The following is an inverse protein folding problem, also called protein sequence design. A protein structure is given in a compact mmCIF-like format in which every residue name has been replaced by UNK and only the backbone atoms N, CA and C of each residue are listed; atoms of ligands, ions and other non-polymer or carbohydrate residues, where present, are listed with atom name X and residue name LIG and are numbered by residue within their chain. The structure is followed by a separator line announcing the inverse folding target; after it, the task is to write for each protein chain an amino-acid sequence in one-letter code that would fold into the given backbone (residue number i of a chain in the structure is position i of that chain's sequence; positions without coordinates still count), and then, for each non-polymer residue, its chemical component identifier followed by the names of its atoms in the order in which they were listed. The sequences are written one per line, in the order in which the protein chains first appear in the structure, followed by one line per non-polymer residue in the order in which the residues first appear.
data_IF_778780604699
#
_entry.id   IF_778780604699
#
_cell.length_a   1.000
_cell.length_b   1.000
_cell.length_c   1.000
_cell.angle_alpha   90.00
_cell.angle_beta   90.00
_cell.angle_gamma   90.00
#
_symmetry.space_group_name_H-M   'P 1'
#
loop_
_entity.id
_entity.type
_entity.pdbx_description
1 polymer ?
#
# COMPACT_ATOMS: atom_id res chain seq x y z
N UNK A 1 -39.65 57.31 -43.66
CA UNK A 1 -38.70 56.94 -43.55
C UNK A 1 -37.78 56.47 -43.00
N UNK A 2 -37.99 54.98 -42.83
CA UNK A 2 -37.28 53.64 -42.72
C UNK A 2 -35.74 53.81 -42.66
N UNK A 3 -35.79 52.59 -41.68
CA UNK A 3 -34.22 51.90 -41.16
C UNK A 3 -33.12 52.45 -40.96
N UNK A 4 -32.15 51.93 -39.86
CA UNK A 4 -31.69 50.62 -39.81
C UNK A 4 -30.86 50.79 -38.35
N UNK A 5 -30.90 49.48 -37.81
CA UNK A 5 -30.26 49.36 -36.87
C UNK A 5 -28.66 48.90 -36.98
N UNK A 6 -28.19 48.67 -35.16
CA UNK A 6 -27.91 48.27 -34.45
C UNK A 6 -27.70 47.99 -33.08
N UNK A 7 -28.32 47.62 -32.72
CA UNK A 7 -28.09 46.61 -31.49
C UNK A 7 -26.83 45.89 -31.34
N UNK A 8 -25.91 45.90 -30.23
CA UNK A 8 -24.85 45.39 -29.65
C UNK A 8 -25.05 44.90 -28.54
N UNK A 9 -25.83 43.61 -28.40
CA UNK A 9 -25.55 43.39 -27.09
C UNK A 9 -24.53 42.88 -26.34
N UNK A 10 -23.84 43.01 -25.72
CA UNK A 10 -22.60 42.69 -24.57
C UNK A 10 -23.51 41.41 -23.91
N UNK A 11 -23.16 39.85 -24.40
CA UNK A 11 -23.61 38.76 -23.75
C UNK A 11 -21.98 38.22 -23.72
N UNK A 12 -21.34 38.46 -22.90
CA UNK A 12 -20.36 37.96 -22.95
C UNK A 12 -20.24 36.64 -20.99
N UNK A 13 -21.07 35.47 -21.24
CA UNK A 13 -21.39 35.11 -20.09
C UNK A 13 -20.01 34.34 -19.50
N UNK A 14 -19.35 34.24 -18.48
CA UNK A 14 -18.64 33.90 -17.57
C UNK A 14 -19.46 32.38 -16.98
N UNK A 15 -19.79 31.86 -17.78
CA UNK A 15 -19.83 30.38 -17.70
C UNK A 15 -18.80 29.75 -16.56
N UNK A 16 -19.10 29.37 -15.49
CA UNK A 16 -18.30 28.40 -14.82
C UNK A 16 -17.89 26.81 -15.79
N UNK A 17 -16.33 26.85 -15.27
CA UNK A 17 -15.68 26.04 -15.97
C UNK A 17 -16.58 24.37 -15.75
N UNK A 18 -17.17 24.82 -14.24
CA UNK A 18 -17.84 23.08 -13.93
C UNK A 18 -18.95 23.24 -14.74
N UNK A 19 -19.62 24.14 -14.94
CA UNK A 19 -20.73 24.21 -15.94
C UNK A 19 -20.57 23.34 -17.12
N UNK A 20 -19.81 23.93 -18.12
CA UNK A 20 -19.04 23.49 -19.08
C UNK A 20 -18.55 22.03 -19.41
N UNK A 21 -18.21 21.30 -18.35
CA UNK A 21 -17.61 20.20 -17.92
C UNK A 21 -19.00 19.66 -17.68
N UNK A 22 -19.89 19.71 -17.07
CA UNK A 22 -21.33 18.70 -16.60
C UNK A 22 -22.09 18.97 -18.46
N UNK A 23 -22.09 19.87 -19.09
CA UNK A 23 -22.51 19.85 -20.28
C UNK A 23 -21.98 18.58 -21.27
N UNK A 24 -20.63 18.94 -21.01
CA UNK A 24 -20.15 18.00 -22.08
C UNK A 24 -20.80 16.46 -22.22
N UNK A 25 -20.61 16.23 -20.60
CA UNK A 25 -20.88 14.50 -19.98
C UNK A 25 -22.25 14.38 -20.22
N UNK A 26 -23.64 15.29 -20.07
CA UNK A 26 -24.68 15.05 -20.44
C UNK A 26 -24.93 14.82 -21.63
N UNK A 27 -24.38 15.28 -22.59
CA UNK A 27 -24.87 15.01 -24.12
C UNK A 27 -24.58 13.44 -24.82
N UNK A 28 -24.07 12.48 -24.48
CA UNK A 28 -23.74 10.86 -24.53
C UNK A 28 -25.03 10.35 -24.14
N UNK A 29 -26.31 10.64 -23.64
CA UNK A 29 -27.42 9.64 -23.82
C UNK A 29 -29.04 9.87 -24.31
N UNK A 30 -28.41 10.81 -25.75
CA UNK A 30 -29.48 10.86 -26.38
C UNK A 30 -29.34 10.19 -27.73
N UNK A 31 -29.45 8.49 -28.69
CA UNK A 31 -30.14 8.34 -29.07
C UNK A 31 -30.14 6.71 -28.95
N UNK A 32 -31.00 6.37 -28.35
CA UNK A 32 -31.39 5.51 -29.27
C UNK A 32 -33.04 4.62 -28.35
N UNK A 33 -34.20 5.41 -28.68
CA UNK A 33 -35.54 4.74 -28.46
C UNK A 33 -36.27 4.30 -29.50
N UNK A 34 -36.21 2.86 -30.06
CA UNK A 34 -37.43 2.45 -30.71
C UNK A 34 -37.92 1.00 -30.52
N UNK A 35 -38.48 0.90 -29.76
CA UNK A 35 -39.56 -0.15 -29.35
C UNK A 35 -39.44 -1.46 -30.08
N UNK A 36 -39.21 -2.55 -29.41
CA UNK A 36 -40.74 -3.33 -29.05
C UNK A 36 -41.68 -4.40 -28.19
N UNK A 37 -41.88 -3.95 -27.51
CA UNK A 37 -42.96 -4.85 -26.19
C UNK A 37 -43.23 -6.28 -26.91
N UNK A 38 -43.08 -7.69 -27.09
CA UNK A 38 -44.19 -8.67 -26.25
C UNK A 38 -44.06 -9.69 -26.79
N UNK A 39 -44.75 -10.42 -25.72
CA UNK A 39 -44.94 -12.59 -25.73
C UNK A 39 -43.76 -13.06 -25.45
N UNK A 40 -44.47 -13.91 -24.21
CA UNK A 40 -44.32 -15.09 -23.36
C UNK A 40 -44.50 -16.03 -24.57
N UNK A 41 -43.81 -16.85 -24.79
CA UNK A 41 -44.15 -18.83 -25.26
C UNK A 41 -43.42 -19.85 -25.06
N UNK A 42 -43.62 -20.44 -23.98
CA UNK A 42 -42.80 -21.76 -23.78
C UNK A 42 -42.94 -23.25 -24.56
N UNK A 43 -41.92 -23.70 -24.20
CA UNK A 43 -41.76 -24.86 -25.01
C UNK A 43 -42.18 -25.44 -26.75
N UNK A 44 -40.97 -25.85 -26.89
CA UNK A 44 -41.00 -27.01 -27.47
C UNK A 44 -39.44 -27.79 -27.41
N UNK A 45 -39.98 -29.03 -27.33
CA UNK A 45 -38.84 -30.46 -27.34
C UNK A 45 -38.16 -30.07 -28.59
N UNK A 46 -37.05 -30.33 -28.74
CA UNK A 46 -36.23 -31.24 -29.86
C UNK A 46 -34.88 -32.16 -28.77
N UNK A 47 -35.16 -33.37 -28.79
CA UNK A 47 -34.30 -34.46 -28.99
C UNK A 47 -32.65 -34.12 -28.65
N UNK A 48 -32.64 -35.13 -27.51
CA UNK A 48 -31.61 -35.92 -27.33
C UNK A 48 -30.91 -36.63 -28.36
N UNK A 49 -29.65 -36.12 -28.51
CA UNK A 49 -29.15 -36.90 -29.13
C UNK A 49 -27.74 -37.49 -28.24
N UNK A 50 -28.28 -38.95 -28.08
CA UNK A 50 -27.31 -39.80 -27.28
C UNK A 50 -25.26 -39.99 -27.77
N UNK A 51 -24.65 -39.24 -26.27
CA UNK A 51 -23.72 -39.63 -26.75
C UNK A 51 -23.17 -40.52 -25.27
N UNK A 52 -22.90 -41.86 -25.89
CA UNK A 52 -22.73 -42.54 -24.79
C UNK A 52 -21.77 -42.44 -23.61
N UNK A 53 -21.76 -42.26 -22.48
CA UNK A 53 -20.51 -42.77 -21.99
C UNK A 53 -19.49 -41.92 -21.27
N UNK A 54 -19.36 -40.45 -20.96
CA UNK A 54 -18.32 -40.28 -20.03
C UNK A 54 -19.33 -40.15 -19.06
N UNK A 55 -19.57 -40.81 -17.34
CA UNK A 55 -19.52 -40.71 -16.33
C UNK A 55 -18.58 -39.38 -16.12
N UNK A 56 -18.40 -38.33 -16.41
CA UNK A 56 -17.82 -36.88 -15.77
C UNK A 56 -17.75 -37.38 -14.44
N UNK A 57 -17.01 -37.87 -13.44
CA UNK A 57 -16.85 -37.84 -11.93
C UNK A 57 -17.18 -36.51 -11.81
N UNK A 58 -18.13 -35.83 -11.80
CA UNK A 58 -18.07 -34.26 -11.07
C UNK A 58 -17.75 -34.50 -9.68
N UNK A 59 -16.95 -34.27 -9.41
CA UNK A 59 -16.30 -34.67 -7.76
C UNK A 59 -16.62 -33.53 -7.34
N UNK A 60 -17.74 -33.85 -6.26
CA UNK A 60 -18.61 -32.72 -5.44
C UNK A 60 -17.48 -32.96 -4.35
N UNK A 61 -17.48 -31.51 -3.27
CA UNK A 61 -16.75 -31.71 -2.82
C UNK A 61 -17.22 -32.01 -1.60
N UNK A 62 -16.30 -33.17 -0.10
CA UNK A 62 -16.69 -33.53 0.85
C UNK A 62 -17.94 -32.95 1.38
N UNK A 63 -17.86 -31.85 1.65
CA UNK A 63 -19.15 -30.87 2.01
C UNK A 63 -20.57 -31.02 2.13
N UNK A 64 -20.71 -31.53 0.58
CA UNK A 64 -21.90 -31.52 0.49
C UNK A 64 -22.03 -33.08 -0.04
N UNK A 65 -21.11 -34.02 0.86
CA UNK A 65 -21.85 -35.80 0.48
C UNK A 65 -21.93 -36.12 1.63
N UNK A 66 -23.01 -36.81 1.83
CA UNK A 66 -22.74 -37.94 2.92
C UNK A 66 -22.18 -38.84 3.55
N UNK A 67 -22.00 -39.57 4.64
CA UNK A 67 -21.44 -40.60 4.68
C UNK A 67 -21.32 -41.50 3.87
N UNK A 68 -22.16 -41.96 3.33
CA UNK A 68 -22.74 -42.72 1.98
C UNK A 68 -22.16 -42.33 0.79
N UNK A 69 -21.57 -40.99 0.81
CA UNK A 69 -21.28 -40.64 -0.74
C UNK A 69 -22.45 -40.04 -1.48
N UNK A 70 -23.66 -40.15 -0.55
CA UNK A 70 -24.80 -39.36 -1.34
C UNK A 70 -25.07 -37.91 -1.21
N UNK A 71 -25.39 -36.93 -2.35
CA UNK A 71 -25.31 -35.75 -2.32
C UNK A 71 -26.05 -35.26 -1.02
N UNK A 72 -25.94 -34.55 0.08
CA UNK A 72 -26.56 -33.66 0.78
C UNK A 72 -27.25 -32.93 0.38
N UNK A 73 -28.70 -32.76 0.23
CA UNK A 73 -29.22 -31.53 -0.85
C UNK A 73 -29.90 -30.54 0.67
N UNK A 74 -29.84 -30.80 1.94
CA UNK A 74 -30.06 -29.74 3.17
C UNK A 74 -28.83 -29.17 3.15
N UNK A 75 -27.57 -29.89 3.07
CA UNK A 75 -26.28 -28.83 3.48
C UNK A 75 -26.43 -27.74 1.70
N UNK A 76 -26.60 -28.75 0.83
CA UNK A 76 -26.58 -27.72 -0.62
C UNK A 76 -27.51 -26.78 -0.58
N UNK A 77 -28.78 -26.89 -0.03
CA UNK A 77 -30.00 -25.99 -0.13
C UNK A 77 -29.44 -24.51 1.14
N UNK A 78 -29.20 -25.12 2.16
CA UNK A 78 -27.74 -24.13 2.94
C UNK A 78 -27.16 -23.16 2.87
N UNK A 79 -26.26 -23.63 1.96
CA UNK A 79 -25.02 -22.90 1.13
C UNK A 79 -25.72 -21.94 0.26
N UNK A 80 -26.46 -22.27 -0.37
CA UNK A 80 -27.50 -21.87 -1.23
C UNK A 80 -27.91 -20.58 -1.36
N UNK A 81 -28.84 -20.68 0.67
CA UNK A 81 -29.26 -19.68 1.00
C UNK A 81 -28.15 -18.76 1.60
N UNK A 82 -27.25 -19.10 2.18
CA UNK A 82 -26.22 -18.11 2.54
C UNK A 82 -25.63 -17.49 1.33
N UNK A 83 -25.34 -18.10 0.14
CA UNK A 83 -24.77 -17.23 -1.22
C UNK A 83 -25.75 -16.51 -1.64
N UNK A 84 -27.20 -16.73 -1.81
CA UNK A 84 -28.17 -15.51 -1.89
C UNK A 84 -28.11 -14.41 -1.56
N UNK A 85 -27.86 -14.11 -0.30
CA UNK A 85 -27.32 -12.58 0.52
C UNK A 85 -25.84 -11.99 -0.12
N UNK A 86 -25.10 -12.95 0.09
CA UNK A 86 -24.04 -12.41 -0.78
C UNK A 86 -23.48 -11.87 -2.15
N UNK A 87 -24.31 -12.67 -3.15
CA UNK A 87 -24.53 -12.34 -4.59
C UNK A 87 -24.81 -10.98 -4.28
N UNK A 88 -26.20 -10.35 -3.93
CA UNK A 88 -26.89 -9.22 -3.38
C UNK A 88 -26.07 -7.99 -2.98
N UNK A 89 -24.95 -8.36 -2.09
CA UNK A 89 -24.01 -8.03 -1.40
C UNK A 89 -23.00 -7.35 -2.65
N UNK A 90 -22.21 -8.71 -2.94
CA UNK A 90 -21.44 -8.32 -4.52
C UNK A 90 -22.10 -7.01 -5.06
N UNK A 91 -23.14 -7.26 -5.92
CA UNK A 91 -23.40 -6.34 -6.93
C UNK A 91 -23.32 -4.63 -6.31
N UNK A 92 -23.81 -4.75 -4.78
CA UNK A 92 -23.79 -3.38 -3.94
C UNK A 92 -22.37 -2.69 -3.50
N UNK A 93 -21.53 -3.99 -3.74
CA UNK A 93 -20.00 -3.29 -3.40
C UNK A 93 -19.02 -2.97 -4.93
N UNK A 94 -20.40 -3.92 -5.95
CA UNK A 94 -19.48 -3.20 -7.59
C UNK A 94 -19.93 -1.87 -7.92
N UNK A 95 -21.46 -1.55 -7.24
CA UNK A 95 -21.53 -0.92 -7.51
C UNK A 95 -20.92 0.75 -6.64
N UNK A 96 -20.89 0.49 -5.94
CA UNK A 96 -20.16 1.42 -4.88
C UNK A 96 -18.76 1.17 -5.11
N UNK A 97 -17.84 0.65 -5.99
CA UNK A 97 -16.08 0.37 -6.35
C UNK A 97 -16.45 1.10 -7.95
N UNK A 98 -17.97 1.52 -8.56
CA UNK A 98 -17.59 1.73 -9.30
C UNK A 98 -18.01 3.58 -9.22
N UNK A 99 -18.48 3.58 -7.82
CA UNK A 99 -19.22 5.34 -7.62
C UNK A 99 -18.09 6.00 -7.21
N UNK A 100 -17.10 5.51 -6.36
CA UNK A 100 -15.83 5.64 -5.87
C UNK A 100 -14.72 5.87 -6.78
N UNK A 101 -14.87 4.73 -7.63
CA UNK A 101 -13.65 4.93 -9.29
C UNK A 101 -14.10 6.11 -9.90
N UNK A 102 -15.41 6.47 -9.84
CA UNK A 102 -15.71 7.91 -10.65
C UNK A 102 -15.22 8.98 -10.11
N UNK A 103 -15.30 8.98 -8.45
CA UNK A 103 -14.86 10.12 -7.77
C UNK A 103 -13.57 10.40 -7.56
N UNK A 104 -12.33 9.26 -7.80
CA UNK A 104 -10.87 8.97 -7.90
C UNK A 104 -10.87 9.78 -9.23
N UNK A 105 -11.18 9.35 -10.36
CA UNK A 105 -11.19 9.99 -11.47
C UNK A 105 -11.34 11.37 -11.70
N UNK A 106 -12.01 11.39 -11.56
CA UNK A 106 -12.53 12.93 -11.17
C UNK A 106 -11.38 13.63 -10.47
N UNK A 107 -11.04 13.11 -9.51
CA UNK A 107 -10.27 13.90 -8.12
C UNK A 107 -8.44 14.24 -9.25
N UNK A 108 -8.57 13.27 -9.61
CA UNK A 108 -7.53 13.35 -10.38
C UNK A 108 -6.90 13.97 -11.82
N UNK A 109 -8.16 13.88 -12.29
CA UNK A 109 -8.96 15.45 -13.42
C UNK A 109 -8.38 16.48 -12.93
N UNK A 110 -9.16 16.83 -12.13
CA UNK A 110 -8.73 18.11 -10.83
C UNK A 110 -7.77 18.34 -11.07
N UNK A 111 -7.20 17.55 -10.22
CA UNK A 111 -5.54 17.86 -9.61
C UNK A 111 -4.57 18.09 -11.34
N UNK A 112 -4.70 17.26 -12.18
CA UNK A 112 -3.85 17.52 -13.30
C UNK A 112 -4.25 18.87 -13.86
N UNK A 113 -5.55 19.36 -13.61
CA UNK A 113 -6.15 20.76 -14.40
C UNK A 113 -5.14 21.56 -13.64
N UNK A 114 -5.53 21.90 -12.01
CA UNK A 114 -4.53 23.01 -11.52
C UNK A 114 -3.17 22.65 -11.69
N UNK A 115 -2.02 21.45 -12.03
CA UNK A 115 -1.02 21.18 -12.03
C UNK A 115 -0.62 21.96 -13.04
N UNK A 116 -1.67 21.33 -14.69
CA UNK A 116 -1.33 21.83 -15.97
C UNK A 116 -1.60 23.44 -16.15
N UNK A 117 -2.11 24.39 -15.28
CA UNK A 117 -2.79 25.92 -14.87
C UNK A 117 -1.16 26.28 -14.57
N UNK A 118 -0.53 25.77 -13.43
CA UNK A 118 0.10 25.87 -12.59
C UNK A 118 1.83 26.32 -13.72
N UNK A 119 1.68 25.21 -14.68
CA UNK A 119 3.18 24.73 -15.16
C UNK A 119 3.08 26.49 -16.22
N UNK A 120 1.53 26.37 -16.60
CA UNK A 120 0.94 27.51 -17.65
C UNK A 120 1.42 28.76 -17.44
N UNK A 121 1.07 29.44 -16.26
CA UNK A 121 1.67 30.08 -15.72
C UNK A 121 2.91 30.05 -15.20
N UNK A 122 3.83 29.86 -15.29
CA UNK A 122 5.43 29.64 -15.03
C UNK A 122 5.57 29.11 -13.51
N UNK A 123 4.98 28.47 -12.82
CA UNK A 123 5.68 27.76 -11.80
C UNK A 123 5.92 26.17 -11.91
N UNK A 124 6.28 25.61 -10.91
CA UNK A 124 7.20 24.70 -10.66
C UNK A 124 6.08 23.56 -10.77
N UNK A 125 5.02 23.35 -9.79
CA UNK A 125 4.27 22.54 -9.48
C UNK A 125 2.94 23.91 -9.00
N UNK A 126 1.90 22.80 -8.66
CA UNK A 126 0.80 23.46 -7.93
C UNK A 126 1.11 24.53 -6.75
N UNK A 127 2.16 23.45 -5.83
CA UNK A 127 2.17 23.67 -4.39
C UNK A 127 3.38 25.15 -4.19
N UNK A 128 4.13 25.57 -5.24
CA UNK A 128 4.60 26.50 -5.65
C UNK A 128 3.90 27.76 -5.92
N UNK A 129 2.58 27.48 -7.06
CA UNK A 129 1.88 28.55 -7.23
C UNK A 129 1.08 28.89 -6.03
N UNK A 130 0.63 28.22 -5.30
CA UNK A 130 -0.03 28.45 -4.19
C UNK A 130 0.71 29.01 -3.20
N UNK A 131 1.85 28.70 -3.02
CA UNK A 131 2.70 29.47 -1.52
C UNK A 131 3.28 30.92 -2.41
N UNK A 132 3.30 31.02 -3.55
CA UNK A 132 3.68 32.66 -4.22
C UNK A 132 2.46 33.08 -4.29
N UNK A 133 1.09 32.63 -4.50
CA UNK A 133 -0.26 33.43 -4.24
C UNK A 133 -0.66 33.86 -2.93
N UNK A 134 0.23 32.59 -1.74
CA UNK A 134 -0.76 32.81 -0.53
C UNK A 134 0.53 34.33 -0.29
N UNK A 135 1.65 34.23 -0.24
CA UNK A 135 2.68 35.14 0.15
C UNK A 135 2.09 36.46 -0.31
N UNK A 136 2.33 36.60 -1.98
CA UNK A 136 1.39 37.64 -2.51
C UNK A 136 0.40 38.64 -2.27
N UNK A 137 -0.65 37.76 -1.55
CA UNK A 137 -1.58 38.12 -0.72
C UNK A 137 -1.39 38.58 0.48
N UNK A 138 -0.49 38.32 1.06
CA UNK A 138 -0.27 38.86 2.53
C UNK A 138 0.67 40.25 2.50
N UNK A 139 1.68 40.08 1.37
CA UNK A 139 2.26 41.58 0.87
C UNK A 139 1.42 42.32 0.39
N UNK A 140 0.52 42.35 -0.38
CA UNK A 140 -0.55 43.13 -1.00
C UNK A 140 -1.17 43.71 0.33
N UNK A 141 -1.94 42.83 1.20
CA UNK A 141 -2.86 43.32 2.43
C UNK A 141 -1.58 44.36 3.62
N UNK A 142 -0.81 44.31 3.05
CA UNK A 142 0.26 44.82 3.72
C UNK A 142 0.69 46.46 3.41
N UNK A 143 0.40 46.52 1.92
CA UNK A 143 0.88 47.77 1.13
C UNK A 143 -0.65 47.87 0.89
N UNK A 144 -1.93 47.66 1.14
CA UNK A 144 -3.01 48.65 1.59
C UNK A 144 -3.27 48.94 2.58
N UNK A 145 -2.45 48.33 3.73
CA UNK A 145 -2.31 49.86 5.13
C UNK A 145 -2.00 50.55 4.73
N UNK A 146 -1.38 50.87 3.68
CA UNK A 146 -0.38 52.16 3.66
C UNK A 146 -1.02 53.10 2.60
N UNK A 147 -2.17 52.93 1.89
CA UNK A 147 -2.83 53.17 0.47
C UNK A 147 -2.59 54.37 1.25
N UNK A 148 -3.55 55.46 2.29
CA UNK A 148 -3.58 56.36 3.01
C UNK A 148 -2.47 57.63 2.45
N UNK A 149 -1.30 56.47 2.34
CA UNK A 149 0.40 57.53 2.35
C UNK A 149 0.84 57.61 0.97
N UNK A 150 -0.27 57.19 -0.48
CA UNK A 150 0.05 57.37 -1.72
C UNK A 150 -0.37 58.69 -2.33
N UNK A 151 0.15 59.03 -3.10
CA UNK A 151 -0.82 59.71 -3.99
C UNK A 151 -1.93 59.44 -4.80
N UNK A 152 -2.15 58.41 -5.83
CA UNK A 152 -2.88 57.90 -6.16
C UNK A 152 -3.84 56.38 -5.45
N UNK A 153 -4.44 56.45 -4.44
CA UNK A 153 -4.75 55.17 -3.56
C UNK A 153 -5.80 54.38 -4.85
N UNK A 154 -6.97 54.66 -5.36
CA UNK A 154 -7.54 53.87 -6.23
C UNK A 154 -7.18 53.24 -7.14
N UNK A 155 -5.78 54.06 -7.57
CA UNK A 155 -4.65 53.60 -8.80
C UNK A 155 -4.24 51.98 -8.11
N UNK A 156 -3.25 51.94 -7.08
CA UNK A 156 -2.66 51.24 -6.22
C UNK A 156 -3.43 50.12 -5.93
N UNK A 157 -4.62 50.69 -5.62
CA UNK A 157 -5.61 49.61 -4.84
C UNK A 157 -5.75 48.68 -5.73
N UNK A 158 -6.24 49.03 -7.68
CA UNK A 158 -6.25 47.88 -8.74
C UNK A 158 -5.10 47.16 -8.86
N UNK A 159 -4.08 48.05 -9.10
CA UNK A 159 -2.77 47.30 -9.34
C UNK A 159 -2.26 46.10 -7.95
N UNK A 160 -2.68 46.70 -6.61
CA UNK A 160 -2.56 45.52 -5.73
C UNK A 160 -3.78 44.18 -5.80
N UNK A 161 -5.00 44.65 -6.42
CA UNK A 161 -5.81 43.54 -7.13
C UNK A 161 -5.44 42.80 -8.09
N UNK A 162 -4.93 43.35 -9.28
CA UNK A 162 -3.75 42.62 -9.67
C UNK A 162 -2.91 41.59 -9.82
N UNK A 163 -2.07 42.04 -8.56
CA UNK A 163 -0.83 41.37 -8.14
C UNK A 163 -1.37 40.03 -7.22
N UNK A 164 -2.46 40.54 -6.61
CA UNK A 164 -3.15 38.96 -5.82
C UNK A 164 -3.52 37.90 -6.89
N UNK A 165 -3.58 37.87 -7.85
CA UNK A 165 -3.66 37.29 -9.31
C UNK A 165 -2.60 36.80 -9.68
N UNK A 166 -1.80 37.74 -10.23
CA UNK A 166 -0.72 37.93 -11.10
C UNK A 166 0.51 38.49 -10.42
N UNK A 167 1.25 37.60 -9.29
CA UNK A 167 2.25 38.27 -8.47
C UNK A 167 3.34 37.99 -9.32
N UNK A 168 4.00 39.30 -10.36
CA UNK A 168 5.03 39.05 -11.15
C UNK A 168 5.87 40.25 -10.40
N UNK A 169 7.56 40.26 -10.38
CA UNK A 169 8.15 41.26 -9.71
C UNK A 169 8.40 42.56 -10.40
N UNK A 170 7.77 42.28 -11.86
CA UNK A 170 7.41 43.53 -12.50
C UNK A 170 6.35 44.80 -12.24
N UNK A 171 5.23 43.72 -11.91
CA UNK A 171 3.90 44.65 -11.08
C UNK A 171 4.09 44.68 -9.39
N UNK A 172 5.15 43.97 -8.46
CA UNK A 172 5.07 44.30 -7.45
C UNK A 172 6.42 45.85 -7.81
N UNK A 173 7.36 46.03 -8.45
CA UNK A 173 7.96 46.94 -8.66
C UNK A 173 7.27 48.52 -8.96
N UNK A 174 6.29 48.20 -10.19
CA UNK A 174 5.38 48.90 -10.20
C UNK A 174 4.31 49.70 -8.89
N UNK A 175 3.94 48.99 -8.11
CA UNK A 175 3.34 48.86 -7.08
C UNK A 175 4.14 50.05 -5.72
N UNK A 176 5.80 49.13 -5.50
CA UNK A 176 6.63 49.90 -5.08
C UNK A 176 6.77 51.20 -5.36
N UNK A 177 6.94 51.80 -6.37
CA UNK A 177 7.37 53.01 -6.58
C UNK A 177 6.36 54.30 -6.42
N UNK A 178 4.85 53.35 -5.64
CA UNK A 178 4.16 54.57 -5.01
C UNK A 178 3.91 54.69 -3.79
N UNK A 179 5.16 53.48 -3.18
CA UNK A 179 5.55 53.73 -1.75
C UNK A 179 6.64 54.50 -1.25
N UNK A 180 6.96 54.92 -0.08
CA UNK A 180 8.24 55.21 0.98
C UNK A 180 8.63 54.11 0.85
N UNK A 181 10.09 53.87 0.89
CA UNK A 181 11.26 53.37 1.18
C UNK A 181 10.99 52.12 2.54
N UNK A 182 10.62 52.87 3.69
CA UNK A 182 10.14 52.58 4.59
C UNK A 182 8.93 51.33 4.80
N UNK A 183 7.92 52.13 4.07
CA UNK A 183 6.83 50.83 4.04
C UNK A 183 7.30 49.49 3.07
N UNK A 184 8.02 49.42 1.94
CA UNK A 184 8.89 48.63 1.15
C UNK A 184 9.27 47.69 1.88
N UNK A 185 10.23 48.24 2.54
CA UNK A 185 11.05 46.93 3.75
C UNK A 185 10.37 46.54 4.72
N UNK A 186 9.29 47.46 5.14
CA UNK A 186 8.01 46.55 6.00
C UNK A 186 7.56 45.48 5.34
N UNK A 187 6.67 45.62 3.99
CA UNK A 187 6.27 44.41 3.20
C UNK A 187 7.14 43.63 3.39
N UNK A 188 8.46 43.77 2.23
CA UNK A 188 9.70 42.91 2.13
C UNK A 188 9.74 41.95 3.61
N UNK A 189 10.21 42.33 4.67
CA UNK A 189 9.87 41.78 5.99
C UNK A 189 9.06 40.67 6.49
N UNK A 190 7.58 41.24 6.03
CA UNK A 190 6.67 40.59 6.66
C UNK A 190 6.47 39.60 5.60
N UNK A 191 6.70 39.58 3.86
CA UNK A 191 6.56 38.36 3.30
C UNK A 191 8.05 37.31 3.60
N UNK A 192 9.12 37.72 3.78
CA UNK A 192 10.00 37.04 4.17
C UNK A 192 9.71 36.06 5.46
N UNK A 193 9.10 36.62 6.24
CA UNK A 193 8.44 35.68 7.62
C UNK A 193 7.44 35.07 7.25
N UNK A 194 6.55 35.40 6.65
CA UNK A 194 5.46 34.25 5.72
C UNK A 194 6.07 33.56 5.50
N UNK A 195 6.72 33.84 4.41
CA UNK A 195 7.13 32.62 3.50
C UNK A 195 8.16 31.84 4.55
N UNK A 196 8.51 31.81 5.52
CA UNK A 196 9.03 30.94 6.35
C UNK A 196 8.19 30.16 7.47
N UNK A 197 7.13 30.77 7.49
CA UNK A 197 6.04 30.61 8.37
C UNK A 197 5.28 28.97 7.68
N UNK A 198 5.13 29.68 6.33
CA UNK A 198 4.61 28.48 5.74
C UNK A 198 5.25 27.30 5.67
N UNK A 199 6.62 27.83 4.96
CA UNK A 199 7.20 26.42 5.02
C UNK A 199 8.00 25.78 6.17
N UNK A 200 7.72 26.04 7.18
CA UNK A 200 8.05 25.37 8.59
C UNK A 200 6.40 24.91 8.82
N UNK A 201 5.39 25.46 8.10
CA UNK A 201 4.03 24.81 8.43
C UNK A 201 3.99 23.29 7.83
N UNK A 202 4.35 23.94 6.46
CA UNK A 202 4.51 22.76 5.38
C UNK A 202 5.15 21.49 6.00
N UNK A 203 6.75 21.57 6.38
CA UNK A 203 7.47 20.90 6.61
C UNK A 203 7.04 20.07 7.95
N UNK A 204 6.09 20.65 9.14
CA UNK A 204 5.57 20.12 9.98
C UNK A 204 4.63 19.21 9.88
N UNK A 205 3.44 19.48 8.65
CA UNK A 205 2.67 18.79 8.22
C UNK A 205 3.03 17.62 7.99
N UNK A 206 3.84 17.58 6.67
CA UNK A 206 4.54 16.43 6.04
C UNK A 206 5.18 15.44 7.28
N UNK A 207 5.61 16.18 8.12
CA UNK A 207 6.46 15.29 9.14
C UNK A 207 5.16 14.43 9.60
N UNK A 208 4.48 15.48 10.45
CA UNK A 208 2.70 14.19 11.14
C UNK A 208 2.43 13.43 10.02
N UNK A 209 2.09 13.92 8.77
CA UNK A 209 1.92 12.60 8.23
C UNK A 209 2.33 11.24 7.69
N UNK A 210 3.70 11.54 7.53
CA UNK A 210 5.40 10.48 8.16
C UNK A 210 4.93 9.90 8.97
N UNK A 211 4.94 10.55 10.48
CA UNK A 211 5.12 10.18 11.43
C UNK A 211 3.25 8.97 11.89
N UNK A 212 2.19 10.04 11.42
CA UNK A 212 1.02 8.52 11.41
C UNK A 212 1.28 7.50 10.43
N UNK A 213 1.76 7.55 9.43
CA UNK A 213 2.30 6.58 8.21
C UNK A 213 2.73 5.54 8.79
N UNK A 214 4.10 5.84 9.51
CA UNK A 214 4.99 4.92 10.28
C UNK A 214 4.61 4.37 11.71
N UNK A 215 3.29 5.19 12.39
CA UNK A 215 2.37 4.26 13.53
C UNK A 215 1.83 3.58 12.95
N UNK A 216 0.90 3.61 12.28
CA UNK A 216 0.06 2.63 11.53
C UNK A 216 0.90 1.42 10.54
N UNK A 217 2.08 1.69 9.68
CA UNK A 217 2.66 0.87 9.61
C UNK A 217 3.65 -0.29 10.81
N UNK A 218 4.22 0.49 12.17
CA UNK A 218 4.56 -0.39 13.28
C UNK A 218 3.28 -1.01 13.95
N UNK A 219 1.95 -0.55 13.86
CA UNK A 219 0.94 -0.61 14.40
C UNK A 219 0.31 -2.28 13.70
N UNK A 220 -0.22 -2.01 12.40
CA UNK A 220 -0.63 -3.25 11.75
C UNK A 220 0.62 -4.45 11.77
N UNK A 221 2.19 -4.08 11.88
CA UNK A 221 3.45 -4.82 12.15
C UNK A 221 2.88 -5.90 13.52
N UNK A 222 2.69 -5.16 14.42
CA UNK A 222 2.39 -5.33 15.95
C UNK A 222 1.31 -6.64 16.16
N UNK A 223 -0.12 -6.12 15.13
CA UNK A 223 -1.08 -6.44 15.30
C UNK A 223 -1.33 -7.94 14.17
N UNK A 224 -0.40 -8.29 13.40
CA UNK A 224 -0.31 -8.96 12.46
C UNK A 224 0.72 -10.81 12.80
N UNK A 225 1.81 -9.92 13.47
CA UNK A 225 2.61 -10.57 14.19
C UNK A 225 3.10 -10.65 15.66
N UNK A 226 2.02 -10.58 16.24
CA UNK A 226 1.76 -10.53 17.85
C UNK A 226 2.89 -10.97 18.27
N UNK A 227 3.03 -12.51 18.29
CA UNK A 227 4.04 -13.50 19.20
C UNK A 227 5.63 -12.92 18.51
N UNK A 228 6.42 -12.44 17.43
CA UNK A 228 7.32 -11.95 17.45
C UNK A 228 7.88 -10.74 18.21
N UNK A 229 6.58 -9.60 18.20
CA UNK A 229 7.10 -8.85 19.11
C UNK A 229 6.92 -8.91 20.63
N UNK A 230 7.13 -9.85 20.95
CA UNK A 230 7.26 -10.74 22.44
C UNK A 230 8.74 -11.00 22.45
N UNK A 231 9.18 -11.12 21.61
CA UNK A 231 10.40 -11.46 21.59
C UNK A 231 11.61 -10.34 21.79
N UNK A 232 12.30 -10.12 22.79
CA UNK A 232 13.39 -8.90 22.84
C UNK A 232 14.11 -8.41 21.50
N UNK A 233 14.86 -10.23 21.55
CA UNK A 233 15.53 -9.39 20.12
C UNK A 233 15.39 -9.45 18.93
N UNK A 234 14.24 -9.55 18.53
CA UNK A 234 13.22 -9.44 17.06
C UNK A 234 12.74 -7.88 17.10
N UNK A 235 12.60 -7.05 18.88
CA UNK A 235 12.37 -5.87 18.78
C UNK A 235 12.94 -5.16 18.76
N UNK A 236 14.30 -5.69 18.92
CA UNK A 236 15.72 -5.01 18.66
C UNK A 236 16.12 -4.90 17.28
N UNK A 237 15.70 -5.91 16.81
CA UNK A 237 16.58 -5.82 15.06
C UNK A 237 15.26 -4.96 14.29
N UNK A 238 14.06 -5.05 14.43
CA UNK A 238 12.78 -4.51 13.96
C UNK A 238 13.19 -3.04 13.93
N UNK A 239 13.36 -2.79 15.02
CA UNK A 239 14.08 -1.16 14.81
C UNK A 239 14.85 -0.76 14.44
N UNK A 240 15.97 -1.62 14.61
CA UNK A 240 17.15 -1.36 13.47
C UNK A 240 16.98 -1.24 12.28
N UNK A 241 16.28 -2.22 11.67
CA UNK A 241 16.02 -2.41 10.06
C UNK A 241 14.96 -1.52 9.99
N UNK A 242 13.85 -0.57 10.55
CA UNK A 242 13.38 0.13 10.67
C UNK A 242 14.53 1.79 10.12
N UNK A 243 15.51 1.98 11.30
CA UNK A 243 16.32 3.10 10.44
C UNK A 243 16.99 2.69 9.79
N UNK A 244 17.19 1.64 9.07
CA UNK A 244 18.07 1.52 8.28
C UNK A 244 17.37 1.50 6.43
N UNK A 245 15.89 1.26 6.46
CA UNK A 245 15.02 0.61 5.55
C UNK A 245 14.36 1.52 5.67
N UNK A 246 13.50 2.41 6.83
CA UNK A 246 12.59 3.25 6.59
C UNK A 246 11.32 2.41 6.56
N UNK A 247 10.12 2.72 6.14
CA UNK A 247 8.82 2.19 5.85
C UNK A 247 8.84 0.96 4.17
N UNK A 248 10.29 1.24 3.60
CA UNK A 248 10.58 0.62 2.26
C UNK A 248 10.50 -1.46 2.88
N UNK A 249 10.55 -1.53 4.18
CA UNK A 249 11.14 -2.75 4.94
C UNK A 249 9.53 -3.64 5.22
N UNK A 250 9.59 -4.03 3.85
CA UNK A 250 8.66 -5.57 4.19
C UNK A 250 8.45 -6.61 5.40
N UNK A 251 8.06 -6.01 6.51
CA UNK A 251 7.71 -6.69 7.35
C UNK A 251 7.38 -8.15 6.86
N UNK A 252 6.44 -8.62 6.47
CA UNK A 252 5.75 -9.69 6.09
C UNK A 252 7.15 -10.88 5.63
N UNK A 253 7.46 -10.49 3.98
CA UNK A 253 8.47 -10.93 3.73
C UNK A 253 9.89 -11.34 4.99
N UNK A 254 10.08 -10.59 5.81
CA UNK A 254 11.46 -10.54 6.81
C UNK A 254 10.48 -11.84 7.73
N UNK A 255 9.22 -12.05 8.25
CA UNK A 255 9.13 -13.23 9.04
C UNK A 255 8.65 -13.93 8.78
N UNK A 256 8.15 -14.41 7.49
CA UNK A 256 8.15 -15.50 6.55
C UNK A 256 9.76 -15.79 6.81
N UNK A 257 10.62 -15.26 6.46
CA UNK A 257 12.14 -15.63 6.02
C UNK A 257 12.52 -16.20 7.20
N UNK A 258 12.76 -15.63 8.40
CA UNK A 258 12.45 -16.12 9.93
C UNK A 258 11.96 -17.14 10.01
N UNK A 259 11.02 -17.60 9.68
CA UNK A 259 10.31 -18.52 10.15
C UNK A 259 10.62 -19.95 8.90
N UNK A 260 10.79 -19.69 8.08
CA UNK A 260 11.33 -20.67 7.45
C UNK A 260 13.12 -21.13 7.95
N UNK A 261 13.69 -19.94 8.00
CA UNK A 261 15.08 -20.12 9.04
C UNK A 261 14.65 -21.29 9.78
N UNK A 262 14.16 -20.95 11.25
CA UNK A 262 13.95 -21.65 11.88
C UNK A 262 13.26 -23.06 11.73
N UNK A 263 12.24 -23.13 10.66
CA UNK A 263 11.71 -24.79 10.37
C UNK A 263 13.24 -25.67 9.86
N UNK A 264 14.31 -24.91 9.05
CA UNK A 264 15.43 -25.13 8.56
C UNK A 264 16.06 -25.90 9.95
N UNK A 265 16.65 -25.04 10.74
CA UNK A 265 17.19 -25.24 12.18
C UNK A 265 16.83 -26.34 13.10
N UNK A 266 15.32 -26.49 12.95
CA UNK A 266 14.48 -27.45 13.80
C UNK A 266 14.81 -28.62 13.10
N UNK A 267 14.86 -28.85 12.14
CA UNK A 267 15.19 -30.25 10.99
C UNK A 267 16.52 -30.10 11.05
N UNK A 268 17.53 -29.84 11.01
CA UNK A 268 18.60 -29.73 11.09
C UNK A 268 19.22 -30.34 12.46
N UNK A 269 18.56 -29.54 13.78
CA UNK A 269 19.01 -30.40 15.01
C UNK A 269 18.10 -31.73 15.04
N UNK A 270 17.13 -31.98 14.75
CA UNK A 270 16.04 -33.07 14.81
C UNK A 270 16.96 -34.38 14.23
N UNK A 271 17.64 -34.32 13.00
CA UNK A 271 18.48 -34.91 12.12
C UNK A 271 19.91 -35.57 12.50
N UNK A 272 20.51 -34.18 12.89
CA UNK A 272 21.27 -34.36 14.29
C UNK A 272 21.21 -35.41 15.66
N UNK A 273 20.30 -35.16 16.48
CA UNK A 273 19.84 -35.60 17.37
C UNK A 273 19.49 -36.83 17.07
N UNK A 274 18.64 -37.59 16.07
CA UNK A 274 18.97 -38.86 15.89
C UNK A 274 20.00 -39.63 15.60
N UNK A 275 20.75 -38.72 14.37
CA UNK A 275 22.05 -39.00 14.28
C UNK A 275 23.13 -39.78 15.70
N UNK A 276 23.10 -38.44 16.38
CA UNK A 276 23.49 -39.39 17.67
C UNK A 276 23.06 -39.84 18.74
N UNK A 277 21.89 -40.34 18.51
CA UNK A 277 20.85 -41.69 19.33
C UNK A 277 21.08 -42.80 18.70
N UNK A 278 21.37 -42.84 17.06
CA UNK A 278 21.71 -44.19 16.75
C UNK A 278 23.22 -44.64 17.12
N UNK A 279 24.00 -43.26 16.75
CA UNK A 279 25.63 -43.54 17.08
C UNK A 279 25.52 -44.19 18.80
N UNK A 280 24.98 -43.90 19.57
CA UNK A 280 25.25 -44.55 21.25
C UNK A 280 24.38 -45.29 21.00
N UNK A 281 23.20 -45.96 20.03
CA UNK A 281 23.02 -47.48 19.95
C UNK A 281 24.00 -48.11 19.79
N UNK A 282 24.52 -47.89 18.19
CA UNK A 282 25.45 -48.45 17.58
C UNK A 282 26.66 -48.65 18.94
N UNK A 283 27.27 -47.48 19.59
CA UNK A 283 28.53 -47.89 20.74
C UNK A 283 27.70 -48.54 21.46
N UNK A 284 27.01 -48.69 22.01
CA UNK A 284 26.19 -49.88 22.87
C UNK A 284 26.10 -50.71 22.56
N UNK A 285 25.88 -51.55 21.20
CA UNK A 285 26.09 -52.40 20.74
C UNK A 285 27.59 -52.97 20.32
N UNK A 286 28.24 -52.19 19.86
CA UNK A 286 29.91 -52.34 20.43
C UNK A 286 30.25 -53.21 21.53
N UNK A 287 30.03 -52.11 22.54
CA UNK A 287 30.10 -52.83 23.72
C UNK A 287 29.50 -54.22 24.33
N UNK A 288 28.42 -54.55 23.92
CA UNK A 288 28.04 -55.85 23.81
C UNK A 288 28.52 -56.52 22.83
N UNK A 289 29.31 -56.51 22.07
CA UNK A 289 30.06 -57.54 21.35
C UNK A 289 31.65 -57.21 21.19
N UNK A 290 31.86 -56.38 22.32
CA UNK A 290 33.19 -56.68 22.79
C UNK A 290 32.96 -57.89 24.17
N UNK A 291 34.75 -58.56 23.77
CA UNK A 291 34.81 -60.23 24.72
C UNK A 291 34.51 -59.86 25.80
N UNK A 292 33.83 -60.24 26.68
CA UNK A 292 33.57 -60.54 28.10
C UNK A 292 34.79 -61.59 28.70
N UNK A 293 35.73 -61.75 28.22
CA UNK A 293 36.79 -62.40 28.51
C UNK A 293 37.80 -61.60 28.72
N UNK A 294 38.00 -60.97 30.15
CA UNK A 294 39.64 -60.80 30.73
C UNK A 294 40.01 -61.70 30.87
N UNK A 295 41.39 -62.09 29.67
CA UNK A 295 42.03 -62.54 30.27
C UNK A 295 42.64 -62.20 31.54
N UNK A 296 42.65 -63.76 31.84
CA UNK A 296 43.93 -63.33 33.20
C UNK A 296 45.35 -62.84 33.41
N UNK A 297 45.26 -61.84 32.35
CA UNK A 297 47.07 -61.53 32.07
C UNK A 297 47.39 -61.71 34.27
N UNK A 298 48.39 -62.49 34.16
CA UNK A 298 49.25 -62.25 35.25
C UNK A 298 50.29 -61.04 35.02
N UNK A 299 50.23 -60.14 35.55
CA UNK A 299 50.88 -58.66 35.94
C UNK A 299 52.76 -58.97 36.11
N UNK A 300 52.82 -59.57 36.55
CA UNK A 300 54.13 -60.32 36.70
C UNK A 300 54.95 -60.93 36.16
N UNK A 301 54.79 -61.55 34.88
CA UNK A 301 55.39 -62.14 33.87
C UNK A 301 56.21 -61.43 32.44
N UNK A 302 57.54 -61.43 32.49
CA UNK A 302 57.86 -60.79 31.70
C UNK A 302 57.52 -61.46 30.11
N UNK A 303 57.74 -61.18 28.93
CA UNK A 303 57.41 -62.03 27.84
C UNK A 303 58.36 -62.93 27.76
N UNK A 304 59.45 -62.74 27.92
CA UNK A 304 60.71 -63.78 28.36
C UNK A 304 60.42 -64.71 28.76
N UNK A 305 59.55 -64.42 30.09
CA UNK A 305 59.22 -65.91 30.87
C UNK A 305 58.64 -66.44 30.32
N UNK A 306 57.32 -66.53 29.20
CA UNK A 306 56.27 -67.42 28.14
C UNK A 306 57.29 -68.71 27.74
N UNK A 307 56.60 -69.87 28.30
CA UNK A 307 56.71 -71.00 27.27
C UNK A 307 56.52 -70.95 25.56
N UNK A 308 56.39 -71.67 24.78
CA UNK A 308 56.32 -71.68 23.61
C UNK A 308 55.19 -71.81 23.10
N UNK A 309 54.61 -72.83 23.65
CA UNK A 309 53.18 -73.24 23.99
C UNK A 309 52.27 -71.89 24.59
N UNK A 310 52.24 -71.64 26.13
CA UNK A 310 51.98 -70.55 26.12
C UNK A 310 51.61 -69.03 25.62
N UNK A 311 52.71 -68.98 24.70
CA UNK A 311 52.44 -67.82 23.93
C UNK A 311 51.60 -68.32 22.77
N UNK A 312 51.91 -69.53 22.12
CA UNK A 312 51.15 -70.22 21.09
C UNK A 312 49.53 -70.11 21.70
N UNK A 313 48.82 -70.10 22.66
CA UNK A 313 47.75 -70.29 22.92
C UNK A 313 47.25 -68.87 23.47
N UNK A 314 48.55 -67.99 23.67
CA UNK A 314 48.23 -66.72 23.78
C UNK A 314 47.79 -65.44 22.01
N UNK A 315 48.66 -65.99 20.98
CA UNK A 315 48.07 -65.75 20.40
C UNK A 315 47.04 -66.36 19.39
N UNK A 316 46.48 -67.34 19.30
CA UNK A 316 45.05 -68.17 18.87
C UNK A 316 44.11 -67.20 20.00
N UNK A 317 44.10 -66.85 21.00
CA UNK A 317 43.06 -65.94 21.56
C UNK A 317 43.00 -64.67 21.16
N UNK A 318 44.07 -64.18 20.54
CA UNK A 318 44.06 -62.59 19.48
C UNK A 318 43.77 -62.44 18.21
N UNK A 319 43.60 -63.88 17.25
CA UNK A 319 42.54 -64.16 16.03
C UNK A 319 41.53 -64.17 16.04
#
# INVERSE_FOLDING_TARGET
MTEENTDISTQDGTESLENQIESILSEDDTNNDDTSATEVESESNTEVQTSENNQDNIEYPEEFLKSDGSVDVENLLKSYQELKPLVDEKANWEKERETLQKQADYARQLEAQQQALAVQSGFQNQEDMQLVMEIANAQANEYERFLHTVAEPDRVRGLLALYRKVPTQELLAKIEDEYSVDVIKRASILSERYKNELQQRQNAQQYEQYKKEAQEFVSSAIKDYPEWFKIPEFVGFFKEALSVKGDAFETSKLIQHLENLKQVFRKQFIEEQKANSENEKEKKFLKTLSPKTNPKINPNKKIEDYTDAELETAIEALV
#
